data_IF_826846602533
#
_entry.id   IF_826846602533
#
_cell.length_a   1.000
_cell.length_b   1.000
_cell.length_c   1.000
_cell.angle_alpha   90.00
_cell.angle_beta   90.00
_cell.angle_gamma   90.00
#
_symmetry.space_group_name_H-M   'P 1'
#
loop_
_entity.id
_entity.type
_entity.pdbx_description
1 polymer ?
#
# COMPACT_ATOMS: atom_id res chain seq x y z
N UNK A 1 -0.73 20.51 -17.14
CA UNK A 1 -2.24 20.61 -16.84
C UNK A 1 -2.61 19.31 -16.28
N UNK A 2 -3.65 20.07 -15.10
CA UNK A 2 -3.85 19.16 -14.24
C UNK A 2 -5.15 18.44 -14.59
N UNK A 3 -5.72 17.69 -14.84
CA UNK A 3 -6.90 16.86 -15.25
C UNK A 3 -7.62 16.59 -14.32
N UNK A 4 -8.40 17.66 -13.51
CA UNK A 4 -9.39 17.33 -11.96
C UNK A 4 -10.19 16.44 -12.59
N UNK A 5 -9.70 15.14 -11.65
CA UNK A 5 -11.15 13.88 -11.92
C UNK A 5 -12.23 14.34 -11.19
N UNK A 6 -13.74 13.51 -11.77
CA UNK A 6 -14.70 14.09 -11.32
C UNK A 6 -15.03 13.75 -10.31
N UNK A 7 -15.29 14.66 -9.14
CA UNK A 7 -16.12 13.90 -8.07
C UNK A 7 -17.39 13.79 -7.88
N UNK A 8 -17.27 12.07 -7.81
CA UNK A 8 -19.11 12.01 -8.02
C UNK A 8 -18.79 10.44 -8.45
N UNK A 9 -18.05 9.28 -7.71
CA UNK A 9 -18.24 8.10 -7.99
C UNK A 9 -19.47 6.92 -7.08
N UNK A 10 -20.20 6.98 -7.50
CA UNK A 10 -21.55 5.97 -7.08
C UNK A 10 -20.72 4.90 -6.58
N UNK A 11 -20.53 4.31 -5.56
CA UNK A 11 -20.12 3.49 -4.95
C UNK A 11 -20.47 2.22 -5.74
N UNK A 12 -19.45 1.90 -6.60
CA UNK A 12 -19.66 0.50 -7.82
C UNK A 12 -19.28 -0.64 -6.59
N UNK A 13 -20.43 -1.74 -6.94
CA UNK A 13 -19.84 -3.15 -6.21
C UNK A 13 -18.24 -3.77 -6.94
N UNK A 14 -17.38 -3.74 -5.76
CA UNK A 14 -16.07 -4.07 -6.44
C UNK A 14 -15.95 -5.19 -6.67
N UNK A 15 -17.04 -6.39 -6.22
CA UNK A 15 -16.44 -8.02 -7.55
C UNK A 15 -16.82 -6.83 -8.73
N UNK A 16 -17.79 -6.88 -9.06
CA UNK A 16 -18.76 -6.54 -10.43
C UNK A 16 -17.41 -5.97 -11.12
N UNK A 17 -16.29 -4.66 -10.60
CA UNK A 17 -15.29 -3.88 -11.22
C UNK A 17 -14.22 -4.74 -11.56
N UNK A 18 -14.09 -5.59 -10.50
CA UNK A 18 -12.38 -6.91 -10.99
C UNK A 18 -13.25 -7.97 -11.98
N UNK A 19 -14.01 -8.31 -11.96
CA UNK A 19 -15.30 -9.07 -12.89
C UNK A 19 -15.45 -8.56 -14.27
N UNK A 20 -16.21 -7.47 -14.46
CA UNK A 20 -16.24 -6.48 -15.50
C UNK A 20 -14.55 -6.67 -16.36
N UNK A 21 -13.88 -5.98 -15.45
CA UNK A 21 -12.20 -5.85 -16.27
C UNK A 21 -11.55 -7.11 -16.40
N UNK A 22 -11.76 -7.85 -15.83
CA UNK A 22 -10.96 -9.33 -15.85
C UNK A 22 -11.81 -10.26 -17.12
N UNK A 23 -12.89 -9.61 -17.57
CA UNK A 23 -14.10 -10.72 -18.74
C UNK A 23 -13.16 -9.43 -20.03
N UNK A 24 -13.19 -8.02 -19.87
CA UNK A 24 -12.81 -7.11 -20.61
C UNK A 24 -11.29 -7.53 -21.29
N UNK A 25 -10.40 -8.56 -20.24
CA UNK A 25 -9.18 -8.18 -20.09
C UNK A 25 -8.73 -9.93 -20.75
N UNK A 26 -9.91 -10.77 -20.82
CA UNK A 26 -10.26 -12.42 -21.56
C UNK A 26 -10.62 -11.82 -22.45
N UNK A 27 -10.71 -10.99 -23.33
CA UNK A 27 -11.87 -10.74 -24.55
C UNK A 27 -11.80 -12.20 -25.57
N UNK A 28 -12.83 -12.60 -26.39
CA UNK A 28 -12.40 -14.03 -26.54
C UNK A 28 -11.85 -13.42 -28.29
N UNK A 29 -10.87 -14.60 -28.93
CA UNK A 29 -10.48 -14.03 -30.48
C UNK A 29 -11.20 -13.96 -31.68
N UNK A 30 -12.33 -13.26 -31.47
CA UNK A 30 -13.52 -12.50 -32.49
C UNK A 30 -13.73 -10.92 -31.68
N UNK A 31 -12.64 -10.03 -32.75
CA UNK A 31 -12.56 -8.83 -32.19
C UNK A 31 -13.78 -7.86 -33.24
N UNK A 32 -14.27 -7.02 -33.01
CA UNK A 32 -15.59 -6.57 -33.82
C UNK A 32 -15.05 -5.92 -35.18
N UNK A 33 -15.73 -5.52 -36.34
CA UNK A 33 -14.97 -5.04 -37.44
C UNK A 33 -14.39 -3.69 -36.78
N UNK A 34 -15.29 -2.82 -36.35
CA UNK A 34 -14.28 -1.28 -35.64
C UNK A 34 -13.39 -1.57 -34.71
N UNK A 35 -13.22 -2.91 -34.14
CA UNK A 35 -11.95 -3.19 -33.55
C UNK A 35 -10.78 -3.26 -34.25
N UNK A 36 -10.90 -4.17 -35.39
CA UNK A 36 -10.32 -4.54 -36.79
C UNK A 36 -9.86 -3.79 -37.06
N UNK A 37 -10.74 -2.44 -37.77
CA UNK A 37 -10.17 -1.32 -38.82
C UNK A 37 -9.48 -0.22 -37.69
N UNK A 38 -9.68 -0.34 -36.19
CA UNK A 38 -9.36 0.88 -35.11
C UNK A 38 -7.33 0.23 -35.38
N UNK A 39 -7.47 -1.36 -34.75
CA UNK A 39 -6.09 -2.12 -35.29
C UNK A 39 -5.25 -1.91 -36.11
N UNK A 40 -5.97 -1.68 -37.31
CA UNK A 40 -5.20 -1.49 -38.96
C UNK A 40 -4.67 -0.53 -38.79
N UNK A 41 -5.56 0.38 -38.27
CA UNK A 41 -5.11 2.10 -38.55
C UNK A 41 -4.07 2.56 -37.59
N UNK A 42 -4.57 1.07 -35.98
CA UNK A 42 -3.16 1.73 -35.07
C UNK A 42 -1.68 0.85 -36.57
N UNK A 43 -1.89 0.09 -36.18
CA UNK A 43 -0.53 -0.33 -37.47
C UNK A 43 -0.04 0.31 -38.62
N UNK A 44 -0.93 0.86 -39.34
CA UNK A 44 -0.79 1.66 -40.27
C UNK A 44 -0.29 3.47 -39.89
N UNK A 45 -0.35 3.77 -38.75
CA UNK A 45 -0.01 4.75 -37.99
C UNK A 45 1.53 4.48 -37.60
N UNK A 46 2.69 4.99 -37.12
CA UNK A 46 3.77 4.41 -37.02
C UNK A 46 3.87 5.71 -35.54
N UNK A 47 2.95 4.98 -34.43
CA UNK A 47 2.37 5.69 -33.33
C UNK A 47 3.40 5.28 -32.25
N UNK A 48 4.24 6.52 -31.48
CA UNK A 48 5.17 5.94 -30.72
C UNK A 48 5.21 7.38 -29.53
N UNK A 49 5.33 6.90 -28.38
CA UNK A 49 5.49 7.70 -26.92
C UNK A 49 7.04 8.90 -27.40
N UNK A 50 6.72 10.11 -27.20
CA UNK A 50 7.76 11.08 -27.02
C UNK A 50 7.63 11.14 -25.29
N UNK A 51 9.35 10.68 -25.20
CA UNK A 51 9.56 11.29 -23.66
C UNK A 51 10.21 12.22 -23.63
N UNK A 52 9.83 12.61 -22.28
CA UNK A 52 10.19 14.40 -21.94
C UNK A 52 10.50 14.20 -20.23
N UNK A 53 10.98 15.49 -20.04
CA UNK A 53 11.32 15.56 -18.59
C UNK A 53 10.15 15.33 -17.83
N UNK A 54 8.99 16.12 -18.07
CA UNK A 54 7.95 16.07 -17.12
C UNK A 54 7.17 14.65 -17.69
N UNK A 55 7.36 13.74 -18.41
CA UNK A 55 6.84 12.51 -18.44
C UNK A 55 6.91 11.84 -20.45
N UNK A 56 5.44 11.51 -20.33
CA UNK A 56 5.79 11.39 -21.98
C UNK A 56 4.21 11.42 -22.69
N UNK A 57 4.58 11.98 -23.74
CA UNK A 57 3.19 12.08 -24.48
C UNK A 57 3.12 10.82 -26.08
N UNK A 58 1.50 11.14 -26.35
CA UNK A 58 1.38 9.75 -27.59
C UNK A 58 1.79 10.73 -28.81
N UNK A 59 2.10 10.66 -29.68
CA UNK A 59 2.21 11.00 -31.03
C UNK A 59 2.57 10.17 -32.15
N UNK A 60 2.95 10.88 -33.40
CA UNK A 60 3.07 9.49 -34.59
C UNK A 60 4.74 10.17 -35.17
N UNK A 61 4.94 9.31 -35.70
CA UNK A 61 6.52 9.17 -36.36
C UNK A 61 5.98 9.72 -37.93
N UNK A 62 6.53 10.53 -38.23
CA UNK A 62 6.80 11.39 -39.84
C UNK A 62 7.89 10.51 -40.52
N UNK A 63 7.06 9.96 -41.84
CA UNK A 63 7.91 9.78 -42.75
C UNK A 63 8.92 11.10 -43.52
N UNK A 64 10.27 10.88 -43.06
CA UNK A 64 11.21 11.65 -43.62
C UNK A 64 11.81 10.94 -44.64
N UNK A 65 12.20 11.86 -45.98
CA UNK A 65 13.32 11.89 -47.33
C UNK A 65 14.49 11.69 -46.24
N UNK A 66 15.43 10.60 -46.48
CA UNK A 66 16.48 10.16 -46.54
C UNK A 66 17.47 11.55 -46.45
N UNK A 67 18.57 11.94 -45.63
CA UNK A 67 18.99 13.29 -45.59
C UNK A 67 18.30 14.60 -45.28
N UNK A 68 17.05 14.35 -45.10
CA UNK A 68 16.34 15.99 -44.77
C UNK A 68 16.03 16.06 -43.28
N UNK A 69 17.10 15.61 -42.46
CA UNK A 69 17.14 15.19 -40.86
C UNK A 69 18.54 15.00 -40.72
N UNK A 70 18.96 15.59 -39.28
CA UNK A 70 20.34 15.37 -38.98
C UNK A 70 20.30 14.21 -38.65
N UNK A 71 21.40 13.01 -38.95
CA UNK A 71 21.88 12.06 -37.88
C UNK A 71 21.32 11.98 -36.59
N UNK A 72 20.45 10.90 -36.45
CA UNK A 72 20.15 10.86 -34.91
C UNK A 72 18.61 11.54 -34.45
N UNK A 73 17.67 12.16 -35.28
CA UNK A 73 16.53 13.30 -35.33
C UNK A 73 15.69 12.44 -36.19
N UNK A 74 14.84 12.74 -35.72
CA UNK A 74 13.45 12.00 -35.95
C UNK A 74 12.04 13.08 -35.67
N UNK A 75 11.43 13.24 -37.23
CA UNK A 75 10.23 14.04 -37.04
C UNK A 75 8.78 13.31 -36.35
N UNK A 76 8.12 14.06 -35.35
CA UNK A 76 7.63 13.51 -34.75
C UNK A 76 5.60 14.43 -34.47
N UNK A 77 4.53 13.94 -34.76
CA UNK A 77 3.73 14.92 -34.90
C UNK A 77 2.74 14.80 -33.67
N UNK A 78 2.52 15.07 -32.59
CA UNK A 78 2.05 15.43 -31.29
C UNK A 78 0.82 14.68 -31.59
N UNK A 79 0.09 13.66 -30.88
CA UNK A 79 -1.91 13.44 -31.29
C UNK A 79 -2.28 14.21 -30.13
N UNK A 80 -2.16 15.54 -29.39
CA UNK A 80 -2.82 16.18 -28.78
C UNK A 80 -3.49 17.47 -29.12
N UNK A 81 -1.95 18.49 -30.10
CA UNK A 81 -2.31 19.32 -30.45
C UNK A 81 -1.76 19.29 -31.84
N UNK A 82 -0.85 18.46 -32.13
CA UNK A 82 -1.16 18.28 -33.84
C UNK A 82 0.54 18.83 -34.15
N UNK A 83 1.41 19.55 -33.08
CA UNK A 83 2.18 20.26 -33.35
C UNK A 83 3.54 19.57 -33.53
N UNK A 84 4.53 19.37 -33.98
CA UNK A 84 5.33 18.35 -35.42
C UNK A 84 6.68 19.01 -34.70
N UNK A 85 7.47 17.99 -34.31
CA UNK A 85 8.63 18.15 -33.43
C UNK A 85 9.69 17.64 -34.63
N UNK A 86 10.74 18.36 -34.47
CA UNK A 86 12.13 17.37 -34.63
C UNK A 86 12.95 17.38 -33.52
N UNK A 87 12.67 15.98 -33.09
CA UNK A 87 13.65 15.20 -31.93
C UNK A 87 14.47 14.34 -31.65
N UNK A 88 15.01 13.88 -30.92
CA UNK A 88 16.07 12.26 -31.08
C UNK A 88 15.22 11.16 -30.99
N UNK A 89 15.93 10.74 -31.43
CA UNK A 89 15.50 9.14 -32.03
C UNK A 89 15.49 8.45 -30.23
N UNK A 90 16.69 8.64 -29.57
CA UNK A 90 16.36 8.42 -28.00
C UNK A 90 15.17 8.68 -27.19
N UNK A 91 14.46 9.89 -27.61
CA UNK A 91 13.80 10.29 -26.87
C UNK A 91 11.87 10.04 -27.32
N UNK A 92 12.39 8.66 -28.42
CA UNK A 92 11.28 8.05 -28.70
C UNK A 92 10.95 6.75 -28.54
N UNK A 93 10.17 6.07 -27.89
CA UNK A 93 9.53 4.75 -27.64
C UNK A 93 8.54 4.28 -28.30
N UNK A 94 8.53 3.10 -29.25
CA UNK A 94 7.48 2.35 -29.66
C UNK A 94 6.17 2.85 -28.63
N UNK A 95 5.09 2.88 -29.37
CA UNK A 95 3.60 3.03 -28.12
C UNK A 95 2.98 1.84 -28.55
N UNK A 96 2.06 1.14 -27.71
CA UNK A 96 1.39 -0.35 -28.08
C UNK A 96 -0.05 -0.04 -28.37
N UNK A 97 -0.54 -0.61 -28.53
CA UNK A 97 -2.12 -0.93 -29.49
C UNK A 97 -3.00 -0.33 -28.30
N UNK A 98 -3.86 0.62 -28.27
CA UNK A 98 -4.97 0.92 -27.53
C UNK A 98 -5.94 -0.33 -26.49
N UNK A 99 -5.52 -1.40 -27.12
CA UNK A 99 -6.30 -3.15 -26.57
C UNK A 99 -5.36 -3.64 -25.77
N UNK A 100 -3.86 -2.75 -25.30
CA UNK A 100 -3.38 -2.95 -24.25
C UNK A 100 -3.20 -2.15 -22.93
N UNK A 101 -4.48 -0.88 -23.61
CA UNK A 101 -4.17 0.27 -22.55
C UNK A 101 -4.14 -0.25 -20.97
N UNK A 102 -5.36 -1.26 -20.79
CA UNK A 102 -5.78 -1.92 -19.51
C UNK A 102 -4.95 -3.43 -19.54
N UNK A 103 -4.28 -3.74 -19.58
CA UNK A 103 -3.54 -4.72 -19.64
C UNK A 103 -3.55 -5.69 -18.61
N UNK A 104 -3.96 -6.53 -18.02
CA UNK A 104 -3.76 -7.55 -16.70
C UNK A 104 -2.58 -7.82 -16.15
N UNK A 105 -1.35 -7.76 -17.15
CA UNK A 105 0.09 -8.07 -16.97
C UNK A 105 0.92 -7.52 -17.99
N UNK A 106 1.87 -7.04 -17.38
CA UNK A 106 2.37 -5.77 -17.89
C UNK A 106 3.84 -6.70 -18.62
N UNK A 107 3.69 -8.04 -18.59
CA UNK A 107 4.66 -8.61 -19.24
C UNK A 107 4.30 -9.11 -20.50
N UNK A 108 2.86 -9.04 -20.71
CA UNK A 108 1.76 -9.27 -22.06
C UNK A 108 2.24 -8.22 -23.07
N UNK A 109 2.47 -6.53 -22.64
CA UNK A 109 3.00 -5.51 -23.75
C UNK A 109 3.63 -5.74 -25.01
N UNK A 110 2.76 -5.36 -26.32
CA UNK A 110 3.90 -5.80 -27.76
C UNK A 110 5.32 -5.18 -27.38
N UNK A 111 4.99 -3.64 -26.80
CA UNK A 111 6.73 -3.21 -27.11
C UNK A 111 6.43 -3.16 -25.55
N UNK A 112 7.71 -3.25 -24.61
CA UNK A 112 8.03 -3.44 -23.38
C UNK A 112 8.74 -2.19 -23.02
N UNK A 113 8.78 -0.87 -22.47
CA UNK A 113 9.71 0.03 -22.26
C UNK A 113 8.86 0.89 -21.10
N UNK A 114 9.15 2.06 -20.67
CA UNK A 114 8.62 2.53 -19.13
C UNK A 114 7.20 3.56 -19.43
N UNK A 115 7.52 4.21 -20.90
CA UNK A 115 5.89 4.85 -21.22
C UNK A 115 4.70 3.90 -21.45
N UNK A 116 5.06 2.84 -21.71
CA UNK A 116 4.04 1.73 -21.90
C UNK A 116 3.53 1.44 -20.82
N UNK A 117 4.42 1.17 -19.80
CA UNK A 117 4.43 0.55 -18.83
C UNK A 117 3.43 1.70 -18.07
N UNK A 118 3.95 2.63 -17.73
CA UNK A 118 3.00 3.68 -16.98
C UNK A 118 2.03 4.16 -17.72
N UNK A 119 1.69 4.27 -19.20
CA UNK A 119 0.84 4.45 -19.45
C UNK A 119 -0.79 3.55 -18.80
N UNK A 120 -0.28 2.53 -18.85
CA UNK A 120 -1.09 1.00 -18.50
C UNK A 120 -1.34 1.45 -17.22
N UNK A 121 -0.72 1.43 -16.35
CA UNK A 121 -0.68 1.98 -15.08
C UNK A 121 -1.21 2.95 -14.66
N UNK A 122 -1.55 3.81 -15.44
CA UNK A 122 -2.31 5.25 -15.51
C UNK A 122 -3.91 4.94 -15.34
N UNK A 123 -4.34 4.25 -16.67
CA UNK A 123 -5.44 3.92 -17.06
C UNK A 123 -5.95 2.51 -16.33
N UNK A 124 -5.29 1.97 -15.63
CA UNK A 124 -5.76 1.05 -14.61
C UNK A 124 -5.89 1.57 -13.56
N UNK A 125 -4.93 2.86 -12.62
CA UNK A 125 -5.61 3.58 -11.66
C UNK A 125 -6.72 4.02 -11.96
N UNK A 126 -6.70 4.94 -13.25
CA UNK A 126 -8.16 6.04 -13.75
C UNK A 126 -9.27 4.92 -13.56
N UNK A 127 -9.43 3.65 -13.61
CA UNK A 127 -10.57 3.00 -13.73
C UNK A 127 -10.63 2.25 -12.46
N UNK A 128 -9.90 2.83 -11.33
CA UNK A 128 -9.88 2.22 -10.07
C UNK A 128 -9.34 0.95 -9.93
N UNK A 129 -8.09 0.24 -11.07
CA UNK A 129 -7.69 -0.99 -10.06
C UNK A 129 -6.50 -1.01 -10.45
N UNK A 130 -5.94 -1.01 -9.04
CA UNK A 130 -4.87 -0.66 -8.62
C UNK A 130 -3.87 -1.79 -7.74
N UNK A 131 -4.32 -2.62 -8.78
CA UNK A 131 -3.61 -4.01 -8.87
C UNK A 131 -3.30 -4.32 -10.32
N UNK A 132 -2.04 -4.89 -10.46
CA UNK A 132 -1.51 -5.20 -11.95
C UNK A 132 -0.91 -5.84 -11.90
N UNK A 133 -0.81 -7.28 -12.75
CA UNK A 133 0.48 -8.24 -12.36
C UNK A 133 1.51 -7.69 -13.37
N UNK A 134 2.97 -7.98 -13.15
CA UNK A 134 4.07 -7.72 -13.94
C UNK A 134 4.94 -9.24 -14.05
N UNK A 135 4.77 -10.05 -14.73
CA UNK A 135 5.05 -11.44 -14.90
C UNK A 135 4.78 -12.10 -13.59
N UNK A 136 5.56 -12.75 -13.07
CA UNK A 136 5.30 -13.43 -11.59
C UNK A 136 5.43 -12.79 -10.48
N UNK A 137 5.61 -11.53 -10.47
CA UNK A 137 5.57 -10.55 -9.73
C UNK A 137 4.05 -9.65 -9.69
N UNK A 138 3.22 -8.67 -8.53
CA UNK A 138 2.51 -8.05 -9.07
C UNK A 138 2.78 -6.29 -8.50
N UNK A 139 2.57 -5.60 -9.43
CA UNK A 139 2.05 -3.80 -8.65
C UNK A 139 1.51 -3.37 -7.75
N UNK A 140 1.19 -2.59 -7.25
CA UNK A 140 0.67 -2.33 -6.61
C UNK A 140 0.57 -0.36 -6.16
N UNK A 141 -0.53 0.07 -7.05
CA UNK A 141 -0.47 1.21 -6.53
C UNK A 141 -1.03 2.03 -5.73
N UNK A 142 -0.89 2.25 -4.42
CA UNK A 142 -1.40 2.69 -3.14
C UNK A 142 -2.60 3.97 -3.60
N UNK A 143 -4.22 3.39 -3.16
CA UNK A 143 -4.60 4.52 -3.56
C UNK A 143 -4.44 5.68 -2.62
N UNK A 144 -5.35 7.09 -3.09
CA UNK A 144 -5.28 7.84 -1.90
C UNK A 144 -6.87 7.70 -0.87
N UNK A 145 -7.53 6.96 -1.48
CA UNK A 145 -8.83 6.66 -0.59
C UNK A 145 -8.87 4.96 -0.50
N UNK A 146 -9.08 4.59 0.93
CA UNK A 146 -9.69 3.03 1.27
C UNK A 146 -10.50 2.78 -0.28
N UNK A 147 -9.83 1.74 -0.71
CA UNK A 147 -10.92 0.99 -1.93
C UNK A 147 -12.01 -0.25 -1.19
N UNK A 148 -12.97 0.02 -1.92
CA UNK A 148 -14.37 -1.03 -1.33
C UNK A 148 -13.67 -2.42 -1.83
N UNK A 149 -12.07 -2.92 -2.33
CA UNK A 149 -11.83 -3.51 -2.91
C UNK A 149 -10.98 -5.17 -1.95
N UNK A 150 -11.65 -4.39 -0.73
CA UNK A 150 -10.81 -5.56 0.29
C UNK A 150 -11.94 -6.14 1.24
N UNK A 151 -13.16 -6.44 0.61
CA UNK A 151 -14.12 -6.97 1.45
C UNK A 151 -13.73 -8.34 1.43
N UNK A 152 -14.71 -9.29 2.63
CA UNK A 152 -14.96 -10.62 2.42
C UNK A 152 -15.90 -11.53 1.02
N UNK A 153 -16.84 -10.54 0.25
CA UNK A 153 -17.20 -11.21 -0.48
C UNK A 153 -15.84 -11.12 -1.68
N UNK A 154 -15.27 -10.33 -1.48
CA UNK A 154 -13.82 -9.80 -2.57
C UNK A 154 -12.85 -10.74 -2.59
N UNK A 155 -12.83 -11.51 -1.04
CA UNK A 155 -12.02 -12.85 -0.68
C UNK A 155 -12.54 -13.98 -0.78
N UNK A 156 -13.58 -14.09 -1.00
CA UNK A 156 -14.78 -15.36 -1.71
C UNK A 156 -14.91 -15.15 -2.91
N UNK A 157 -14.30 -14.37 -3.43
CA UNK A 157 -14.27 -14.70 -5.06
C UNK A 157 -12.76 -14.88 -5.45
N UNK A 158 -12.02 -15.19 -4.93
CA UNK A 158 -10.58 -15.36 -5.33
C UNK A 158 -10.63 -16.82 -4.84
N UNK A 159 -11.27 -17.40 -3.53
CA UNK A 159 -11.18 -18.47 -2.74
C UNK A 159 -11.26 -19.70 -3.67
N UNK A 160 -10.05 -20.29 -4.05
CA UNK A 160 -10.12 -21.53 -4.73
C UNK A 160 -9.40 -21.26 -6.27
N UNK A 161 -9.84 -20.29 -6.67
CA UNK A 161 -9.60 -19.49 -8.00
C UNK A 161 -7.87 -19.74 -8.41
N UNK A 162 -7.51 -20.16 -9.91
CA UNK A 162 -6.02 -19.88 -10.06
C UNK A 162 -5.90 -18.48 -10.57
N UNK A 163 -4.64 -17.93 -10.79
CA UNK A 163 -4.26 -16.90 -10.90
C UNK A 163 -5.11 -16.25 -12.64
N UNK A 164 -4.88 -16.85 -13.26
CA UNK A 164 -5.02 -17.07 -14.53
C UNK A 164 -6.66 -16.52 -14.97
N UNK A 165 -7.67 -17.14 -13.81
CA UNK A 165 -9.23 -17.43 -13.65
C UNK A 165 -9.27 -16.39 -13.51
N UNK A 166 -8.62 -14.81 -12.74
CA UNK A 166 -9.09 -14.09 -11.59
C UNK A 166 -8.29 -12.56 -11.89
N UNK A 167 -8.86 -11.65 -11.91
CA UNK A 167 -8.07 -10.45 -12.20
C UNK A 167 -7.39 -9.69 -11.17
N UNK A 168 -5.57 -9.10 -11.65
CA UNK A 168 -5.06 -9.11 -10.94
C UNK A 168 -5.32 -8.23 -9.44
N UNK A 169 -4.68 -8.81 -8.31
CA UNK A 169 -5.05 -8.78 -7.04
C UNK A 169 -3.83 -9.35 -5.85
N UNK A 170 -3.51 -8.68 -4.61
CA UNK A 170 -3.00 -9.26 -3.57
C UNK A 170 -3.66 -10.71 -2.93
N UNK A 171 -5.00 -10.72 -3.36
CA UNK A 171 -5.73 -12.27 -3.06
C UNK A 171 -5.25 -13.03 -3.72
N UNK A 172 -5.28 -12.74 -4.94
CA UNK A 172 -4.56 -13.98 -6.02
C UNK A 172 -3.13 -14.52 -5.65
N UNK A 173 -2.35 -13.39 -5.04
CA UNK A 173 -0.96 -14.06 -4.75
C UNK A 173 -1.40 -14.94 -3.68
N UNK A 174 -2.11 -14.15 -2.54
CA UNK A 174 -2.35 -15.14 -1.74
C UNK A 174 -2.73 -16.72 -1.42
N UNK A 175 -3.74 -16.95 -2.65
CA UNK A 175 -4.31 -18.14 -3.03
C UNK A 175 -3.04 -18.88 -3.80
N UNK A 176 -2.29 -17.89 -4.43
CA UNK A 176 -1.50 -19.06 -5.12
C UNK A 176 -0.45 -19.63 -4.28
N UNK A 177 -0.19 -18.62 -3.28
CA UNK A 177 1.18 -18.89 -2.69
C UNK A 177 0.67 -20.42 -1.46
N UNK A 178 -0.79 -20.18 -1.40
CA UNK A 178 -1.40 -21.05 -0.23
C UNK A 178 -1.47 -22.32 -0.81
N UNK A 179 -1.89 -22.20 -2.33
CA UNK A 179 -2.22 -23.76 -3.04
C UNK A 179 -0.87 -24.45 -3.55
N UNK A 180 -0.08 -23.55 -3.28
CA UNK A 180 1.59 -23.71 -3.64
C UNK A 180 1.96 -24.33 -2.40
N UNK A 181 2.06 -24.10 -1.42
CA UNK A 181 2.19 -24.83 -0.05
C UNK A 181 1.47 -26.31 0.12
N UNK A 182 0.26 -26.13 -0.04
CA UNK A 182 -0.31 -27.39 0.16
C UNK A 182 -0.16 -28.56 -1.19
N UNK A 183 -0.51 -28.05 -1.83
CA UNK A 183 0.33 -29.09 -3.11
C UNK A 183 2.05 -29.00 -3.33
N UNK A 184 2.61 -28.53 -3.21
CA UNK A 184 4.40 -29.00 -3.63
C UNK A 184 5.19 -29.74 -1.73
N UNK A 185 3.97 -29.04 -0.76
CA UNK A 185 4.37 -28.73 0.26
C UNK A 185 6.16 -28.28 0.88
N UNK A 186 5.85 -27.67 0.29
CA UNK A 186 7.01 -26.32 0.38
C UNK A 186 6.81 -24.98 0.59
N UNK A 187 7.85 -24.47 1.68
CA UNK A 187 7.46 -22.78 2.51
C UNK A 187 7.47 -22.63 1.04
N UNK A 188 6.47 -21.15 1.49
CA UNK A 188 6.40 -19.68 0.71
C UNK A 188 6.63 -18.90 1.31
N UNK A 189 7.32 -17.66 0.42
CA UNK A 189 7.01 -15.96 0.94
C UNK A 189 6.54 -14.91 0.17
N UNK A 190 6.01 -14.60 0.77
CA UNK A 190 5.72 -13.29 0.30
C UNK A 190 6.59 -12.31 0.49
N UNK A 191 6.78 -10.76 -0.47
CA UNK A 191 7.69 -9.98 -0.06
C UNK A 191 7.37 -8.52 -0.68
N UNK A 192 6.86 -7.86 0.87
CA UNK A 192 6.61 -6.73 -0.26
C UNK A 192 7.66 -5.59 -0.08
N UNK A 193 7.71 -4.92 -1.16
CA UNK A 193 8.87 -3.99 -1.74
C UNK A 193 8.29 -2.43 -2.39
N UNK A 194 8.72 -1.93 -1.21
CA UNK A 194 8.77 -0.08 -1.80
C UNK A 194 9.19 0.78 -0.83
N UNK A 195 8.75 1.83 -1.36
CA UNK A 195 9.24 2.95 -0.40
C UNK A 195 8.27 3.25 0.52
N UNK A 196 8.49 4.28 1.75
CA UNK A 196 7.57 4.93 2.30
C UNK A 196 6.23 5.17 2.28
N UNK A 197 5.52 4.69 2.84
CA UNK A 197 3.50 5.28 2.13
C UNK A 197 3.02 4.50 0.99
N UNK A 198 3.71 3.18 0.38
CA UNK A 198 3.82 2.39 -0.83
C UNK A 198 2.70 1.48 -0.42
N UNK A 199 1.71 1.61 0.69
CA UNK A 199 1.08 0.67 1.45
C UNK A 199 1.68 -0.30 1.77
N UNK A 200 2.66 -0.96 2.05
CA UNK A 200 3.51 -2.34 2.35
C UNK A 200 2.44 -3.13 3.30
N UNK A 201 2.56 -2.26 4.69
CA UNK A 201 1.53 -2.60 6.01
C UNK A 201 0.42 -3.68 6.06
N UNK A 202 -0.70 -2.16 4.98
CA UNK A 202 -2.01 -2.46 4.68
C UNK A 202 -2.22 -3.65 3.49
N UNK A 203 -1.01 -3.87 2.66
CA UNK A 203 -1.14 -4.70 1.79
C UNK A 203 -0.67 -6.32 2.52
N UNK A 204 0.29 -6.24 4.05
CA UNK A 204 0.49 -7.48 4.48
C UNK A 204 -0.64 -8.18 5.52
N UNK A 205 -1.83 -6.78 5.99
CA UNK A 205 -2.74 -6.80 6.73
C UNK A 205 -3.60 -7.80 5.50
N UNK A 206 -3.65 -7.38 4.79
CA UNK A 206 -5.11 -7.63 3.63
C UNK A 206 -4.60 -9.45 3.22
N UNK A 207 -3.34 -9.69 2.95
CA UNK A 207 -2.70 -11.32 2.49
C UNK A 207 -2.74 -11.70 4.04
N UNK A 208 -2.76 -11.80 4.98
CA UNK A 208 -2.88 -12.44 6.38
C UNK A 208 -4.47 -12.82 6.65
N UNK A 209 -5.08 -10.99 6.27
CA UNK A 209 -6.76 -11.49 6.91
C UNK A 209 -7.45 -12.31 5.95
N UNK A 210 -6.62 -12.73 4.95
CA UNK A 210 -7.18 -13.50 3.23
C UNK A 210 -7.07 -14.87 3.88
N UNK A 211 -5.28 -15.09 4.24
CA UNK A 211 -5.19 -16.56 4.95
C UNK A 211 -6.12 -17.06 6.06
N UNK A 212 -5.89 -16.47 6.64
CA UNK A 212 -6.83 -16.82 8.11
C UNK A 212 -8.10 -17.13 7.60
N UNK A 213 -8.78 -16.53 6.78
CA UNK A 213 -9.91 -16.43 6.74
C UNK A 213 -10.44 -17.51 5.36
N UNK A 214 -9.82 -17.58 4.33
CA UNK A 214 -10.27 -19.12 3.37
C UNK A 214 -9.47 -20.35 4.14
N UNK A 215 -8.44 -20.58 5.00
CA UNK A 215 -7.87 -21.45 5.82
C UNK A 215 -8.85 -21.68 7.17
N UNK A 216 -9.57 -21.19 7.43
CA UNK A 216 -9.79 -20.96 9.09
C UNK A 216 -8.41 -21.31 9.80
N UNK A 217 -9.10 -21.83 10.84
CA UNK A 217 -8.09 -22.02 12.20
C UNK A 217 -8.24 -23.50 12.85
N UNK A 218 -7.72 -24.49 13.37
CA UNK A 218 -8.02 -25.63 13.87
C UNK A 218 -8.42 -25.21 15.31
N UNK A 219 -9.40 -25.19 16.26
CA UNK A 219 -9.61 -24.86 17.63
C UNK A 219 -9.96 -23.54 17.60
N UNK A 220 -9.94 -22.50 16.71
CA UNK A 220 -10.10 -21.23 16.60
C UNK A 220 -8.89 -20.51 17.13
N UNK A 221 -7.55 -21.16 17.35
CA UNK A 221 -6.47 -20.30 17.48
C UNK A 221 -6.25 -19.37 17.40
N UNK A 222 -5.89 -18.92 16.56
CA UNK A 222 -6.16 -18.16 15.08
C UNK A 222 -7.30 -17.29 14.80
N UNK A 223 -7.29 -15.93 14.64
CA UNK A 223 -8.75 -15.45 13.99
C UNK A 223 -8.42 -14.13 13.35
N UNK A 224 -9.59 -13.53 12.32
CA UNK A 224 -9.36 -12.43 12.00
C UNK A 224 -9.10 -10.98 13.07
N UNK A 225 -9.91 -11.52 14.12
CA UNK A 225 -10.01 -10.41 15.26
C UNK A 225 -8.36 -10.92 16.08
N UNK A 226 -7.92 -11.81 16.11
CA UNK A 226 -7.03 -11.67 16.77
C UNK A 226 -5.90 -10.69 16.00
N UNK A 227 -5.58 -11.46 14.51
CA UNK A 227 -4.84 -10.47 13.75
C UNK A 227 -5.31 -9.22 13.81
N UNK A 228 -6.39 -8.17 13.68
CA UNK A 228 -6.67 -7.18 13.83
C UNK A 228 -6.40 -6.60 15.09
N UNK A 229 -6.47 -7.28 16.28
CA UNK A 229 -5.92 -6.87 17.48
C UNK A 229 -4.15 -6.54 17.63
N UNK A 230 -3.62 -7.88 16.85
CA UNK A 230 -2.11 -7.65 17.18
C UNK A 230 -1.59 -6.46 16.21
N UNK A 231 -2.23 -6.55 14.93
CA UNK A 231 -1.62 -5.01 14.42
C UNK A 231 -2.45 -3.78 15.15
N UNK A 232 -3.38 -3.61 15.56
CA UNK A 232 -3.55 -2.61 16.29
C UNK A 232 -2.33 -2.06 17.37
N UNK A 233 -2.03 -3.23 17.95
CA UNK A 233 -0.77 -2.94 19.17
C UNK A 233 0.33 -2.92 18.19
N UNK A 234 1.19 -3.20 17.25
CA UNK A 234 2.16 -3.02 16.50
C UNK A 234 1.70 -1.68 15.78
N UNK A 235 0.69 -1.23 15.43
CA UNK A 235 0.42 0.19 15.02
C UNK A 235 1.04 1.08 16.05
N UNK A 236 0.13 0.87 17.30
CA UNK A 236 0.42 1.85 18.42
C UNK A 236 1.65 2.13 18.65
N UNK A 237 2.74 1.38 18.91
CA UNK A 237 4.04 1.19 19.36
C UNK A 237 5.33 0.88 18.41
N UNK A 238 5.06 0.73 17.12
CA UNK A 238 5.86 0.87 16.01
C UNK A 238 5.59 1.73 14.90
N UNK A 239 4.55 2.53 14.55
CA UNK A 239 4.60 3.96 13.65
C UNK A 239 4.50 4.97 14.33
N UNK A 240 4.75 6.17 13.82
CA UNK A 240 4.90 7.05 13.56
C UNK A 240 4.45 8.12 12.43
N UNK A 241 3.37 9.37 12.76
CA UNK A 241 3.50 10.14 11.36
C UNK A 241 4.70 10.79 11.24
N UNK A 242 4.91 10.65 9.91
CA UNK A 242 6.59 11.36 8.95
C UNK A 242 5.59 12.67 8.34
N UNK A 243 6.50 13.32 7.40
CA UNK A 243 6.04 14.42 6.36
C UNK A 243 5.50 13.87 5.24
N UNK A 244 5.87 12.26 4.87
CA UNK A 244 5.01 11.74 3.58
C UNK A 244 4.61 10.39 4.13
N UNK A 245 4.07 10.58 4.95
CA UNK A 245 3.12 8.99 5.81
C UNK A 245 3.09 9.82 7.09
N UNK A 246 1.44 9.60 7.20
CA UNK A 246 0.99 9.83 9.06
C UNK A 246 0.93 9.35 9.36
N UNK A 247 1.20 7.84 9.27
CA UNK A 247 1.02 6.01 10.13
C UNK A 247 2.26 5.09 9.78
N UNK A 248 3.57 5.70 9.49
CA UNK A 248 4.54 5.58 9.33
C UNK A 248 5.47 4.51 10.46
N UNK A 249 5.38 3.09 9.78
CA UNK A 249 5.64 2.28 10.65
C UNK A 249 7.04 2.19 10.31
N UNK A 250 8.01 2.23 12.00
CA UNK A 250 9.58 2.51 12.09
C UNK A 250 10.48 1.08 12.47
N UNK A 251 9.98 -0.23 12.09
CA UNK A 251 9.86 -1.27 12.51
C UNK A 251 10.05 -2.21 10.98
N UNK A 252 11.06 -3.28 11.60
CA UNK A 252 10.66 -4.19 10.05
C UNK A 252 9.74 -5.61 11.00
N UNK A 253 8.89 -6.38 10.20
CA UNK A 253 8.41 -7.77 10.71
C UNK A 253 7.89 -8.66 9.68
N UNK A 254 8.23 -9.67 10.24
CA UNK A 254 8.26 -11.12 9.44
C UNK A 254 7.13 -11.73 9.95
N UNK A 255 6.19 -12.02 9.32
CA UNK A 255 4.78 -12.90 9.87
C UNK A 255 4.90 -14.27 9.20
N UNK A 256 4.69 -15.15 10.11
CA UNK A 256 4.84 -16.69 9.72
C UNK A 256 3.72 -17.33 10.25
N UNK A 257 2.85 -18.14 9.29
CA UNK A 257 1.54 -18.88 9.69
C UNK A 257 2.07 -20.60 9.05
N UNK A 258 1.74 -20.80 10.24
CA UNK A 258 1.86 -22.41 9.72
C UNK A 258 0.66 -23.22 9.76
N UNK A 259 0.99 -24.06 8.62
CA UNK A 259 -1.21 -25.06 8.39
C UNK A 259 -0.65 -26.06 8.57
N UNK A 260 -1.56 -26.96 8.83
CA UNK A 260 -1.68 -28.05 9.39
C UNK A 260 -1.90 -29.02 8.54
N UNK A 261 -1.95 -30.53 8.31
CA UNK A 261 -2.18 -31.34 7.06
C UNK A 261 -3.19 -31.12 6.60
N UNK A 262 -4.64 -30.87 7.29
CA UNK A 262 -5.78 -30.11 6.59
C UNK A 262 -5.54 -29.15 6.01
N UNK A 263 -4.76 -28.29 6.00
CA UNK A 263 -4.39 -27.12 5.39
C UNK A 263 -4.83 -25.63 6.11
N UNK A 264 -5.16 -26.15 7.36
CA UNK A 264 -6.11 -25.15 8.31
C UNK A 264 -4.62 -24.33 9.02
N UNK A 265 -5.14 -23.15 9.50
CA UNK A 265 -4.13 -22.11 9.82
C UNK A 265 -3.43 -22.66 11.69
N UNK A 266 -2.65 -23.46 12.08
CA UNK A 266 -2.22 -23.92 13.09
C UNK A 266 -1.88 -23.46 14.39
N UNK A 267 -0.45 -22.27 13.78
CA UNK A 267 0.73 -21.33 14.30
C UNK A 267 0.39 -19.92 13.38
N UNK A 268 0.47 -18.77 14.09
CA UNK A 268 0.95 -17.80 13.54
C UNK A 268 1.95 -17.10 14.65
N UNK A 269 3.41 -16.62 14.06
CA UNK A 269 4.45 -15.75 15.04
C UNK A 269 4.68 -14.72 14.41
N UNK A 270 5.17 -13.69 15.32
CA UNK A 270 5.59 -12.40 14.42
C UNK A 270 7.12 -12.25 14.79
N UNK A 271 8.19 -11.91 14.10
CA UNK A 271 9.35 -11.35 14.74
C UNK A 271 8.92 -10.19 14.08
N UNK A 272 9.19 -9.08 15.34
CA UNK A 272 9.82 -7.31 14.73
C UNK A 272 11.43 -7.73 15.04
N UNK A 273 12.01 -6.47 14.29
CA UNK A 273 13.26 -6.23 14.18
C UNK A 273 13.02 -5.00 13.73
N UNK A 274 14.72 -4.10 14.16
CA UNK A 274 15.19 -2.63 13.60
C UNK A 274 14.41 -1.44 14.22
N UNK A 275 13.25 -1.74 15.25
CA UNK A 275 12.35 -0.51 15.82
C UNK A 275 13.63 0.47 15.94
N UNK A 276 13.05 2.12 15.58
CA UNK A 276 14.11 2.79 15.31
C UNK A 276 13.80 3.67 16.79
N UNK A 277 14.38 2.91 17.49
CA UNK A 277 14.33 3.29 19.00
C UNK A 277 14.70 5.05 19.62
N UNK A 278 15.68 5.22 18.74
CA UNK A 278 16.17 6.71 18.80
C UNK A 278 15.33 7.71 18.64
N UNK A 279 13.84 7.51 17.85
CA UNK A 279 13.25 8.45 17.39
C UNK A 279 12.36 9.04 19.04
N UNK A 280 12.71 7.94 20.29
CA UNK A 280 11.79 8.99 20.95
C UNK A 280 12.05 10.13 21.33
N UNK A 281 13.92 9.88 21.60
CA UNK A 281 14.52 11.26 22.40
C UNK A 281 15.25 12.02 20.82
N UNK A 282 15.10 11.69 20.21
CA UNK A 282 15.41 12.53 19.13
C UNK A 282 15.13 12.47 17.10
N UNK A 283 13.93 12.82 16.72
CA UNK A 283 13.68 13.18 15.26
C UNK A 283 13.34 14.38 14.74
N UNK A 284 13.07 14.11 13.18
CA UNK A 284 12.80 15.69 12.81
C UNK A 284 11.80 16.56 13.06
N UNK A 285 12.35 17.72 13.38
CA UNK A 285 11.38 18.52 13.89
C UNK A 285 9.59 18.37 13.30
N UNK A 286 9.41 18.25 12.45
CA UNK A 286 7.79 17.66 11.73
C UNK A 286 7.15 16.59 11.56
N UNK A 287 8.26 15.48 12.27
CA UNK A 287 7.49 14.50 12.67
C UNK A 287 7.62 13.75 14.39
N UNK A 288 6.54 13.25 14.74
CA UNK A 288 5.59 12.71 15.83
C UNK A 288 6.65 11.41 16.51
N UNK A 289 6.66 11.28 17.63
CA UNK A 289 7.14 10.12 18.30
C UNK A 289 6.24 9.09 17.78
N UNK A 290 6.15 7.74 18.96
CA UNK A 290 5.13 6.86 18.54
C UNK A 290 4.10 6.90 18.31
N UNK A 291 2.84 6.38 18.17
CA UNK A 291 1.64 6.85 18.40
C UNK A 291 1.04 6.52 19.82
N UNK A 292 1.65 5.74 20.20
CA UNK A 292 1.31 5.18 21.60
C UNK A 292 1.27 6.66 22.65
N UNK A 293 1.81 7.33 22.25
CA UNK A 293 2.45 8.27 23.42
C UNK A 293 1.11 9.19 23.63
N UNK A 294 0.60 9.47 22.39
CA UNK A 294 -0.19 10.42 22.11
C UNK A 294 -1.27 9.66 22.40
N UNK A 295 -2.05 8.32 22.04
CA UNK A 295 -3.32 8.04 22.21
C UNK A 295 -2.88 7.72 23.84
N UNK A 296 -2.29 7.51 24.47
CA UNK A 296 -2.21 7.07 26.38
C UNK A 296 -2.31 8.83 26.92
N UNK A 297 -1.42 9.72 25.95
CA UNK A 297 -1.84 10.93 26.91
C UNK A 297 -3.10 11.55 26.79
N UNK A 298 -4.11 11.46 25.63
CA UNK A 298 -5.36 11.71 25.22
C UNK A 298 -6.54 10.64 25.56
N UNK A 299 -6.02 9.33 25.90
CA UNK A 299 -7.02 7.85 26.28
C UNK A 299 -7.35 8.01 27.70
N UNK A 300 -6.09 8.31 28.94
CA UNK A 300 -6.22 7.62 29.45
C UNK A 300 -6.99 8.37 30.94
N UNK A 301 -7.79 7.75 31.61
CA UNK A 301 -8.95 8.13 32.39
C UNK A 301 -9.04 8.53 33.94
N UNK A 302 -9.30 9.42 34.57
CA UNK A 302 -8.23 9.97 35.76
C UNK A 302 -7.81 9.23 36.34
N UNK A 303 -8.03 7.82 36.28
CA UNK A 303 -7.53 7.27 37.72
C UNK A 303 -5.89 6.77 37.11
N UNK A 304 -5.92 6.52 35.71
CA UNK A 304 -4.29 6.27 35.12
C UNK A 304 -3.97 7.67 34.87
N UNK A 305 -3.98 8.95 34.92
CA UNK A 305 -3.86 10.14 34.38
C UNK A 305 -2.92 10.50 35.95
N UNK A 306 -4.06 10.02 36.90
CA UNK A 306 -3.14 10.23 38.40
C UNK A 306 -1.94 9.38 39.13
N UNK A 307 -2.66 8.26 38.43
CA UNK A 307 -1.21 7.59 38.35
C UNK A 307 -0.17 8.10 37.63
N UNK A 308 0.24 8.23 36.53
CA UNK A 308 0.56 8.62 35.92
C UNK A 308 1.45 9.93 35.71
N UNK A 309 0.89 10.55 36.92
CA UNK A 309 1.19 12.20 36.99
C UNK A 309 1.03 12.86 35.78
N UNK A 310 -0.13 13.04 34.78
CA UNK A 310 -0.05 13.47 33.86
C UNK A 310 -0.96 14.69 33.98
N UNK A 311 -1.13 15.11 35.30
CA UNK A 311 -2.15 16.25 35.67
C UNK A 311 -1.57 17.66 34.91
N UNK A 312 -0.55 17.30 34.73
CA UNK A 312 0.58 18.90 34.31
C UNK A 312 1.72 17.99 33.49
N UNK A 313 1.84 18.92 32.10
CA UNK A 313 2.68 17.78 31.12
C UNK A 313 3.90 19.67 30.55
N UNK A 314 4.91 19.19 30.66
CA UNK A 314 5.73 20.02 30.64
C UNK A 314 6.06 20.71 29.22
N UNK A 315 6.30 21.78 29.52
CA UNK A 315 6.23 22.91 28.11
C UNK A 315 7.29 22.72 27.03
N UNK A 316 8.46 22.48 27.52
CA UNK A 316 9.81 22.29 27.45
C UNK A 316 10.26 20.64 27.57
N UNK A 317 9.83 19.38 27.42
CA UNK A 317 10.60 18.29 27.21
C UNK A 317 11.43 18.70 26.65
N UNK A 318 12.51 17.97 26.82
CA UNK A 318 13.80 17.43 26.47
C UNK A 318 13.85 16.19 24.78
N UNK A 319 12.53 15.31 25.44
CA UNK A 319 12.41 14.24 23.75
C UNK A 319 11.45 15.39 23.08
N UNK A 320 11.08 16.03 23.22
CA UNK A 320 9.96 16.80 22.32
C UNK A 320 8.36 15.96 22.30
N UNK A 321 8.20 15.19 23.53
CA UNK A 321 6.82 14.73 23.35
C UNK A 321 5.91 15.63 24.59
N UNK A 322 4.99 16.09 23.45
CA UNK A 322 3.75 17.08 23.83
C UNK A 322 2.48 16.49 23.57
N UNK A 323 1.24 16.85 24.12
CA UNK A 323 0.15 16.61 24.06
C UNK A 323 -0.50 17.19 22.32
N UNK A 324 -1.24 16.60 21.90
CA UNK A 324 -1.26 16.81 20.70
C UNK A 324 -2.11 18.37 20.77
N UNK A 325 -2.12 19.45 20.26
CA UNK A 325 -3.15 21.03 20.28
C UNK A 325 -4.62 20.97 19.82
N UNK A 326 -4.58 20.19 18.41
CA UNK A 326 -5.69 20.10 17.87
C UNK A 326 -6.95 19.25 18.67
N UNK A 327 -8.12 19.87 18.81
CA UNK A 327 -8.89 18.76 19.61
C UNK A 327 -9.11 17.77 18.74
N UNK A 328 -9.60 17.33 17.15
CA UNK A 328 -9.93 16.68 16.41
C UNK A 328 -8.62 15.07 17.02
N UNK A 329 -7.29 15.84 16.65
CA UNK A 329 -6.46 14.96 16.67
C UNK A 329 -6.46 14.06 17.91
N UNK A 330 -6.46 14.78 18.99
CA UNK A 330 -7.06 14.45 20.78
C UNK A 330 -7.98 13.31 20.78
N UNK A 331 -9.04 13.50 20.23
CA UNK A 331 -10.30 13.29 20.31
C UNK A 331 -10.02 11.51 19.24
N UNK A 332 -9.75 11.77 18.27
CA UNK A 332 -8.97 10.62 16.88
C UNK A 332 -7.96 9.66 18.32
N UNK A 333 -6.86 10.06 18.86
CA UNK A 333 -6.09 10.10 19.56
C UNK A 333 -6.30 8.60 20.68
N UNK A 334 -7.65 9.56 21.68
CA UNK A 334 -8.21 8.92 22.53
C UNK A 334 -9.42 7.47 21.98
N UNK A 335 -9.88 7.56 21.21
CA UNK A 335 -10.53 6.41 20.43
C UNK A 335 -9.51 5.57 20.48
N UNK A 336 -8.32 5.50 19.90
CA UNK A 336 -7.33 4.83 19.57
C UNK A 336 -6.52 4.29 20.44
N UNK A 337 -6.55 4.70 21.44
CA UNK A 337 -6.23 4.64 22.86
C UNK A 337 -7.28 3.17 23.51
N UNK A 338 -8.67 3.79 23.52
CA UNK A 338 -9.93 2.70 23.56
C UNK A 338 -9.74 1.60 22.88
N UNK A 339 -9.10 1.43 21.63
CA UNK A 339 -9.26 0.22 20.67
C UNK A 339 -7.72 -0.15 21.25
N UNK A 340 -7.07 0.29 21.76
CA UNK A 340 -5.51 -0.43 22.12
C UNK A 340 -6.10 -1.43 23.12
N UNK A 341 -6.33 -0.70 24.43
CA UNK A 341 -7.01 -1.10 25.58
C UNK A 341 -7.25 -2.82 25.08
N UNK A 342 -8.75 -2.29 24.09
CA UNK A 342 -9.51 -3.41 23.51
C UNK A 342 -8.71 -4.25 23.09
N UNK A 343 -7.84 -4.62 22.21
CA UNK A 343 -6.75 -5.44 20.89
C UNK A 343 -6.02 -6.09 22.35
N UNK A 344 -5.70 -5.31 23.22
CA UNK A 344 -5.27 -6.04 24.06
C UNK A 344 -5.22 -6.97 24.99
N UNK A 345 -6.40 -6.80 25.17
CA UNK A 345 -7.54 -7.98 26.10
C UNK A 345 -7.81 -8.81 25.03
N UNK A 346 -8.21 -8.90 23.70
CA UNK A 346 -8.43 -9.87 22.83
C UNK A 346 -7.85 -10.42 22.83
N UNK A 347 -6.12 -10.39 23.14
CA UNK A 347 -4.78 -11.27 23.12
C UNK A 347 -4.65 -11.77 24.53
N UNK A 348 -5.61 -11.21 25.36
CA UNK A 348 -5.17 -12.42 26.74
C UNK A 348 -4.33 -11.43 27.78
N UNK A 349 -4.13 -9.76 27.07
CA UNK A 349 -3.14 -9.49 28.40
C UNK A 349 -4.02 -8.57 29.37
N UNK A 350 -3.39 -8.95 30.15
CA UNK A 350 -4.53 -8.72 31.71
C UNK A 350 -4.03 -7.37 32.22
N UNK A 351 -5.36 -6.39 32.51
CA UNK A 351 -5.15 -5.46 33.22
C UNK A 351 -4.01 -4.24 34.05
N UNK A 352 -3.28 -5.50 34.66
CA UNK A 352 -2.25 -5.26 35.41
C UNK A 352 -0.97 -5.62 34.84
N UNK A 353 -1.06 -6.31 33.23
CA UNK A 353 -0.10 -6.49 32.63
C UNK A 353 0.15 -4.94 31.43
N UNK A 354 -1.47 -4.22 31.27
CA UNK A 354 -1.75 -2.95 30.21
C UNK A 354 -0.92 -2.07 31.41
N UNK A 355 -1.41 -2.21 33.01
CA UNK A 355 -0.90 -0.76 33.50
C UNK A 355 0.49 -0.82 33.48
N UNK A 356 1.00 -1.81 34.49
CA UNK A 356 2.59 -1.88 33.89
C UNK A 356 3.35 -1.47 32.70
N UNK A 357 2.85 -1.37 31.67
CA UNK A 357 3.19 -0.82 30.07
C UNK A 357 3.18 0.14 30.32
N UNK A 358 1.91 0.77 30.66
CA UNK A 358 1.26 2.52 31.08
C UNK A 358 2.42 2.97 31.51
N UNK A 359 2.69 2.58 32.99
CA UNK A 359 3.92 3.17 33.56
C UNK A 359 5.14 3.52 32.97
N UNK A 360 5.29 2.57 32.36
CA UNK A 360 6.67 2.00 31.24
C UNK A 360 6.83 3.91 30.62
N UNK A 361 6.04 3.58 29.82
CA UNK A 361 5.41 4.76 29.26
C UNK A 361 5.56 6.07 29.70
N UNK A 362 4.98 6.48 30.76
CA UNK A 362 4.86 7.45 31.42
C UNK A 362 6.44 7.56 32.12
N UNK A 363 7.03 6.91 32.37
CA UNK A 363 8.53 6.85 32.94
C UNK A 363 9.33 7.27 31.97
N UNK A 364 9.57 6.87 30.81
CA UNK A 364 9.70 7.16 29.32
C UNK A 364 9.37 8.89 29.20
N UNK A 365 8.16 9.13 28.96
CA UNK A 365 7.85 10.84 29.40
C UNK A 365 8.47 11.49 30.14
N UNK A 366 8.63 11.16 31.36
CA UNK A 366 9.02 12.11 32.78
C UNK A 366 10.60 12.29 32.71
N UNK A 367 11.44 11.01 32.29
CA UNK A 367 12.69 11.01 31.41
C UNK A 367 13.35 12.32 30.76
N UNK A 368 11.72 12.42 30.14
CA UNK A 368 12.12 13.75 28.68
C UNK A 368 11.75 14.92 29.46
N UNK A 369 10.58 14.74 29.77
CA UNK A 369 10.25 16.10 31.14
C UNK A 369 11.43 16.74 31.61
N UNK A 370 11.83 15.93 32.55
CA UNK A 370 13.13 16.23 33.56
C UNK A 370 14.45 17.11 33.60
N UNK A 371 14.96 16.70 31.81
CA UNK A 371 15.70 17.62 31.46
C UNK A 371 17.12 17.21 31.91
N UNK A 372 17.97 18.02 31.95
CA UNK A 372 19.32 18.41 32.60
C UNK A 372 19.45 19.12 32.98
N UNK A 373 20.45 19.44 33.69
CA UNK A 373 20.91 20.98 34.25
C UNK A 373 22.22 20.38 34.53
N UNK A 374 23.22 21.55 34.22
CA UNK A 374 24.49 21.42 35.12
C UNK A 374 24.66 21.42 36.30
N UNK A 375 25.35 20.49 37.13
CA UNK A 375 25.15 20.86 38.54
C UNK A 375 26.33 21.97 38.96
N UNK A 376 26.19 23.21 39.42
CA UNK A 376 27.13 23.72 40.12
C UNK A 376 28.11 22.79 41.42
N UNK A 377 29.32 22.93 40.53
CA UNK A 377 30.30 22.33 42.05
C UNK A 377 30.14 23.16 42.99
N UNK A 378 30.23 21.95 44.14
CA UNK A 378 30.00 22.67 45.27
C UNK A 378 31.10 23.61 46.15
#
# INVERSE_FOLDING_TARGET
MLYLLPKGQVDKDPVAILQVSHAAAQQPKVKTEEQIAAEQAWYGSEKVWLVHKDGFSLATLLKTEAGSLPEGKVKVKLEHDGTVLDVDDDDVEKANPPSFDRSEDLALLQYLNESSVMHSLRQRYGGNLIHTHAGPNTVIINPLSAPSMYSEKVMHMFKGCRREDTAPHIYAVAQSAYRNLLTTRQDQSIVLLGKSGSGKTTNCQHLIQYLVSIAGSTGKIFSGEKWQAVYTILEAFGNSSTSMNTNASRFSQIVSLDFDQAGQVASASIQTMLLEKLRVTKRPETESTFNVFYYMMSGADSTLRTELHFNHFAENSAFGIVPQSKLEDKQKSSQQFTKLQAAMKVLGISVEEQRALWLILGTIYHLGAAGATKGKDP
#
